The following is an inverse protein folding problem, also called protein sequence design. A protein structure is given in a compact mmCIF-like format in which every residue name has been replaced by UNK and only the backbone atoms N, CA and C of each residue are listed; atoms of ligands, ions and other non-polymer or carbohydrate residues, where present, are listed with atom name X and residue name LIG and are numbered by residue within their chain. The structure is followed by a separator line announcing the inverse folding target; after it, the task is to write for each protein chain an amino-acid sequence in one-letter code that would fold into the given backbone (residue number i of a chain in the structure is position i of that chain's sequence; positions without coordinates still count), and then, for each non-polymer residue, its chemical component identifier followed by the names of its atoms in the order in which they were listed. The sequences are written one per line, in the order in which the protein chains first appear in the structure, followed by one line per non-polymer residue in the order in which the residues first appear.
data_IF_923786576357
#
_entry.id   IF_923786576357
#
_cell.length_a   1.000
_cell.length_b   1.000
_cell.length_c   1.000
_cell.angle_alpha   90.00
_cell.angle_beta   90.00
_cell.angle_gamma   90.00
#
_symmetry.space_group_name_H-M   'P 1'
#
loop_
_entity.id
_entity.type
_entity.pdbx_description
1 polymer ?
#
# COMPACT_ATOMS: atom_id res chain seq x y z
N UNK A 1 7.34 2.27 14.85
CA UNK A 1 6.08 2.05 16.08
C UNK A 1 5.34 0.68 15.01
N UNK A 2 5.18 -0.21 16.65
CA UNK A 2 5.28 -1.69 16.66
C UNK A 2 3.67 -1.86 16.06
N UNK A 3 2.77 -0.58 15.86
CA UNK A 3 1.44 -0.86 15.93
C UNK A 3 0.85 -2.14 14.43
N UNK A 4 1.58 -1.73 13.54
CA UNK A 4 1.01 -2.85 12.29
C UNK A 4 1.26 -4.45 12.92
N UNK A 5 2.47 -4.43 13.91
CA UNK A 5 2.88 -5.80 14.28
C UNK A 5 1.89 -6.15 14.85
N UNK A 6 1.34 -5.11 16.18
CA UNK A 6 0.29 -5.58 17.40
C UNK A 6 -0.85 -5.57 16.73
N UNK A 7 -1.29 -5.07 15.54
CA UNK A 7 -2.49 -5.09 15.09
C UNK A 7 -2.55 -6.56 14.08
N UNK A 8 -1.63 -6.93 13.20
CA UNK A 8 -1.71 -8.27 12.64
C UNK A 8 -1.76 -9.30 13.94
N UNK A 9 -1.08 -9.40 15.05
CA UNK A 9 -0.76 -10.59 15.61
C UNK A 9 -2.55 -10.40 16.65
N UNK A 10 -3.09 -9.04 16.91
CA UNK A 10 -4.55 -9.58 17.49
C UNK A 10 -5.56 -10.38 16.21
N UNK A 11 -5.31 -9.42 15.03
CA UNK A 11 -6.29 -10.31 13.23
C UNK A 11 -5.79 -11.85 13.41
N UNK A 12 -4.48 -12.12 13.82
CA UNK A 12 -4.42 -13.63 13.58
C UNK A 12 -4.90 -14.51 14.43
N UNK A 13 -4.94 -14.14 16.03
CA UNK A 13 -5.26 -14.47 17.32
C UNK A 13 -6.74 -14.43 17.57
N UNK A 14 -7.30 -13.72 16.76
CA UNK A 14 -8.75 -13.45 17.58
C UNK A 14 -9.80 -14.55 16.65
N UNK A 15 -10.87 -14.85 17.02
CA UNK A 15 -11.84 -15.22 16.55
C UNK A 15 -13.07 -14.14 16.69
N UNK A 16 -13.54 -13.43 15.10
CA UNK A 16 -14.26 -12.69 15.19
C UNK A 16 -15.51 -13.44 14.36
N UNK A 17 -16.69 -13.11 15.16
CA UNK A 17 -17.78 -13.55 14.30
C UNK A 17 -18.02 -12.91 13.22
N UNK A 18 -18.52 -13.65 12.11
CA UNK A 18 -18.59 -13.41 10.64
C UNK A 18 -17.45 -12.86 9.58
N UNK A 19 -16.63 -13.51 10.47
CA UNK A 19 -15.19 -14.18 9.51
C UNK A 19 -14.75 -15.28 9.24
N UNK A 20 -14.47 -15.57 8.49
CA UNK A 20 -13.23 -16.76 8.29
C UNK A 20 -11.97 -16.77 8.77
N UNK A 21 -11.35 -17.49 9.42
CA UNK A 21 -10.20 -17.62 9.83
C UNK A 21 -8.84 -17.04 8.39
N UNK A 22 -9.07 -17.57 7.19
CA UNK A 22 -8.41 -17.41 6.44
C UNK A 22 -8.83 -15.97 5.77
N UNK A 23 -9.66 -15.01 5.90
CA UNK A 23 -9.81 -14.06 6.01
C UNK A 23 -9.52 -13.23 7.05
N UNK A 24 -9.51 -13.31 8.19
CA UNK A 24 -8.48 -12.85 9.35
C UNK A 24 -7.64 -12.65 8.95
N UNK A 25 -6.67 -14.02 8.46
CA UNK A 25 -5.39 -13.94 8.56
C UNK A 25 -4.72 -12.91 7.07
N UNK A 26 -5.76 -13.15 5.95
CA UNK A 26 -5.65 -11.94 5.29
C UNK A 26 -5.56 -10.73 5.37
N UNK A 27 -6.25 -10.53 6.20
CA UNK A 27 -6.43 -8.97 7.14
C UNK A 27 -4.98 -8.64 7.60
N UNK A 28 -4.74 -9.71 8.48
CA UNK A 28 -3.39 -9.89 9.20
C UNK A 28 -2.35 -9.34 8.62
N UNK A 29 -1.94 -10.21 7.22
CA UNK A 29 -1.16 -9.85 6.65
C UNK A 29 -1.26 -8.49 5.63
N UNK A 30 -2.54 -7.95 5.50
CA UNK A 30 -2.24 -6.60 5.03
C UNK A 30 -1.93 -5.32 5.76
N UNK A 31 -2.43 -5.32 7.18
CA UNK A 31 -2.09 -4.84 8.51
C UNK A 31 -0.74 -4.33 8.73
N UNK A 32 -0.04 -5.98 8.44
CA UNK A 32 1.25 -6.30 8.53
C UNK A 32 2.21 -5.50 7.52
N UNK A 33 1.48 -6.04 6.16
CA UNK A 33 2.17 -5.90 5.32
C UNK A 33 2.08 -4.45 4.36
N UNK A 34 1.69 -3.08 5.31
CA UNK A 34 1.09 -1.41 4.99
C UNK A 34 2.11 -1.19 5.20
N UNK A 35 2.87 -1.68 6.42
CA UNK A 35 4.12 -0.52 6.82
C UNK A 35 5.71 -1.67 6.78
N UNK A 36 6.57 -0.53 6.48
CA UNK A 36 7.86 -1.42 5.98
C UNK A 36 7.75 -2.40 5.07
N UNK A 37 8.95 -3.45 5.79
CA UNK A 37 9.83 -3.54 4.28
C UNK A 37 8.90 -5.17 3.38
N UNK A 38 8.35 -4.92 2.46
CA UNK A 38 7.54 -5.74 2.14
C UNK A 38 8.17 -7.45 1.79
N UNK A 39 9.60 -7.54 1.54
CA UNK A 39 10.11 -8.69 1.32
C UNK A 39 10.57 -9.45 2.70
N UNK A 40 9.91 -8.77 3.92
CA UNK A 40 10.03 -9.63 5.18
C UNK A 40 8.64 -9.82 5.38
N UNK A 41 7.51 -9.97 4.76
CA UNK A 41 6.25 -10.14 5.20
C UNK A 41 5.99 -11.40 4.14
N UNK A 42 5.75 -12.34 4.97
CA UNK A 42 5.47 -13.91 4.73
C UNK A 42 4.16 -14.17 3.85
N UNK A 43 3.59 -14.13 2.77
CA UNK A 43 2.90 -13.64 2.15
C UNK A 43 3.07 -14.27 0.76
N UNK A 44 1.96 -14.59 0.21
CA UNK A 44 2.40 -15.67 -1.55
C UNK A 44 2.06 -13.85 -1.92
N UNK A 45 3.23 -13.50 -3.11
CA UNK A 45 3.28 -12.29 -3.69
C UNK A 45 2.75 -12.45 -5.19
N UNK A 46 2.50 -13.69 -5.25
CA UNK A 46 1.61 -14.37 -6.73
C UNK A 46 0.13 -14.16 -6.76
N UNK A 47 -0.10 -14.18 -5.30
CA UNK A 47 -1.55 -13.93 -5.11
C UNK A 47 -2.08 -12.26 -5.83
N UNK A 48 -2.54 -12.26 -7.16
CA UNK A 48 -2.78 -10.85 -7.70
C UNK A 48 -3.45 -10.09 -7.06
N UNK A 49 -4.87 -10.29 -6.18
CA UNK A 49 -5.97 -10.04 -5.36
C UNK A 49 -5.04 -9.63 -4.25
N UNK A 50 -4.38 -9.94 -3.34
CA UNK A 50 -3.78 -9.72 -2.71
C UNK A 50 -2.95 -8.40 -2.42
N UNK A 51 -1.94 -8.68 -3.79
CA UNK A 51 -0.90 -7.22 -4.45
C UNK A 51 -1.89 -6.25 -4.21
N UNK A 52 -3.26 -6.45 -5.28
CA UNK A 52 -4.13 -5.65 -5.29
C UNK A 52 -5.06 -4.74 -4.34
N UNK A 53 -4.99 -5.40 -3.28
CA UNK A 53 -5.82 -5.09 -1.72
C UNK A 53 -4.25 -4.55 -0.84
N UNK A 54 -2.81 -4.82 -0.95
CA UNK A 54 -1.74 -4.09 -0.69
C UNK A 54 -1.15 -3.06 -0.99
N UNK A 55 -1.45 -3.13 -2.36
CA UNK A 55 -0.87 -1.70 -2.60
C UNK A 55 -2.12 -0.36 -2.21
N UNK A 56 -3.44 -0.72 -2.86
CA UNK A 56 -4.39 0.05 -2.27
C UNK A 56 -4.46 0.69 -0.87
N UNK A 57 -3.78 -0.52 0.03
CA UNK A 57 -4.08 -0.30 1.33
C UNK A 57 -2.42 0.86 1.82
N UNK A 58 -1.60 0.38 1.09
CA UNK A 58 -0.31 1.37 0.93
C UNK A 58 -0.25 2.54 0.60
N UNK A 59 -1.03 2.76 -0.64
CA UNK A 59 -0.94 4.53 -1.16
C UNK A 59 -2.26 4.92 -0.25
N UNK A 60 -3.27 4.35 0.39
CA UNK A 60 -4.13 5.18 1.05
C UNK A 60 -3.53 5.67 2.33
N UNK A 61 -2.67 4.85 2.92
CA UNK A 61 -2.10 5.05 3.82
C UNK A 61 -0.55 6.49 4.12
N UNK A 62 -0.56 6.55 2.59
CA UNK A 62 0.66 7.56 1.86
C UNK A 62 0.19 9.14 1.64
N UNK A 63 -1.25 8.51 1.49
CA UNK A 63 -2.37 10.06 1.18
C UNK A 63 -2.89 10.51 2.34
N UNK A 64 -3.03 9.42 3.02
CA UNK A 64 -3.67 9.95 4.31
C UNK A 64 -3.13 10.34 6.21
N UNK A 65 -1.52 10.24 5.00
CA UNK A 65 -0.22 10.37 6.56
C UNK A 65 -0.26 11.49 7.20
N UNK A 66 -0.96 12.61 7.07
CA UNK A 66 -0.67 13.58 7.02
C UNK A 66 -1.90 13.92 8.37
N UNK A 67 -2.84 12.75 8.31
CA UNK A 67 -4.46 12.82 8.99
C UNK A 67 -5.43 14.00 8.37
N UNK A 68 -5.15 14.41 7.40
CA UNK A 68 -5.80 15.24 6.75
C UNK A 68 -6.87 14.63 5.54
N UNK A 69 -7.86 15.46 4.81
CA UNK A 69 -8.49 14.83 3.63
C UNK A 69 -7.62 14.82 2.51
N UNK A 70 -7.25 13.71 2.02
CA UNK A 70 -6.37 13.73 0.40
C UNK A 70 -6.64 14.43 -0.38
N UNK A 71 -6.00 15.29 -1.26
CA UNK A 71 -6.55 15.67 -2.58
C UNK A 71 -6.18 14.89 -3.72
N UNK A 72 -7.25 14.14 -4.23
CA UNK A 72 -7.05 13.21 -5.22
C UNK A 72 -7.31 13.55 -6.60
N UNK A 73 -7.79 14.68 -6.71
CA UNK A 73 -8.35 15.54 -7.94
C UNK A 73 -7.60 15.44 -9.20
N UNK A 74 -7.74 14.47 -10.34
CA UNK A 74 -6.70 13.97 -11.15
C UNK A 74 -5.31 13.01 -11.03
N UNK A 75 -5.53 12.22 -9.74
CA UNK A 75 -4.65 11.27 -9.70
C UNK A 75 -5.76 10.38 -10.58
N UNK A 76 -4.85 9.23 -11.78
CA UNK A 76 -5.18 8.36 -12.42
C UNK A 76 -4.25 7.11 -12.09
N UNK A 77 -4.88 5.66 -11.35
CA UNK A 77 -3.95 4.67 -10.89
C UNK A 77 -4.15 3.38 -12.08
N UNK A 78 -3.30 3.39 -12.33
CA UNK A 78 -3.46 2.06 -13.76
C UNK A 78 -2.82 0.53 -13.29
N UNK A 79 -3.51 -0.57 -13.65
CA UNK A 79 -2.40 -1.38 -13.64
C UNK A 79 -2.18 -2.60 -14.85
N UNK A 80 -1.38 -2.72 -15.10
CA UNK A 80 -0.86 -4.13 -16.49
C UNK A 80 -0.15 -5.11 -15.64
N UNK A 81 -0.86 -6.00 -16.13
CA UNK A 81 -0.01 -7.49 -15.20
C UNK A 81 0.48 -6.99 -13.54
N UNK A 82 1.76 -7.19 -13.60
CA UNK A 82 2.69 -6.90 -12.29
C UNK A 82 3.21 -5.08 -12.45
N UNK A 83 2.71 -4.66 -13.30
CA UNK A 83 3.35 -3.11 -13.74
C UNK A 83 1.92 -2.06 -13.08
N UNK A 84 2.52 -1.21 -12.11
CA UNK A 84 1.78 -0.53 -11.66
C UNK A 84 1.75 1.07 -12.03
N UNK A 85 0.87 1.79 -12.14
CA UNK A 85 1.14 3.28 -12.54
C UNK A 85 -0.23 4.16 -12.29
N UNK A 86 1.05 4.98 -11.17
CA UNK A 86 0.41 6.17 -10.08
C UNK A 86 0.82 7.64 -11.49
N UNK A 87 -0.76 8.14 -12.08
CA UNK A 87 -0.50 9.87 -12.37
C UNK A 87 -0.66 10.48 -11.71
N UNK A 88 0.24 11.70 -11.30
CA UNK A 88 -0.13 12.65 -10.69
C UNK A 88 -0.07 13.93 -11.41
N UNK A 89 -0.53 14.90 -11.04
CA UNK A 89 -0.52 16.64 -11.49
C UNK A 89 0.82 16.86 -10.98
N UNK A 90 1.65 17.35 -12.32
CA UNK A 90 3.14 17.83 -12.09
C UNK A 90 3.34 19.02 -10.59
N UNK A 91 1.98 19.68 -9.98
CA UNK A 91 1.76 20.45 -9.17
C UNK A 91 2.25 19.87 -7.74
N UNK A 92 1.95 18.69 -7.62
CA UNK A 92 1.84 17.34 -6.78
C UNK A 92 3.48 17.91 -6.14
N UNK A 93 4.55 17.99 -6.55
CA UNK A 93 5.75 18.07 -5.93
C UNK A 93 5.87 19.54 -5.58
N UNK A 94 5.35 20.02 -5.59
CA UNK A 94 5.67 21.72 -4.92
C UNK A 94 4.63 21.92 -3.83
N UNK A 95 3.52 21.24 -4.06
CA UNK A 95 2.11 20.97 -3.28
C UNK A 95 2.26 20.27 -1.93
N UNK A 96 2.45 18.98 -2.41
CA UNK A 96 3.19 18.03 -1.17
C UNK A 96 4.07 17.33 -1.38
N UNK A 97 5.53 17.60 -1.17
CA UNK A 97 6.66 17.04 -1.18
C UNK A 97 6.74 15.71 -0.75
N UNK A 98 6.31 16.23 0.76
CA UNK A 98 6.20 14.72 1.71
C UNK A 98 5.40 13.40 1.62
N UNK A 99 4.47 13.70 0.72
CA UNK A 99 3.68 12.61 -0.19
C UNK A 99 4.45 12.13 -1.41
N UNK A 100 5.38 13.10 -1.80
CA UNK A 100 5.89 12.94 -3.40
C UNK A 100 6.98 11.74 -2.62
N UNK A 101 7.97 12.49 -2.12
CA UNK A 101 8.93 11.51 -1.11
C UNK A 101 8.50 9.91 -0.47
N UNK A 102 7.36 9.99 0.36
CA UNK A 102 6.89 8.80 0.71
C UNK A 102 6.55 7.75 -0.45
N UNK A 103 6.13 8.30 -1.59
CA UNK A 103 5.83 7.39 -2.92
C UNK A 103 6.66 7.24 -3.62
N UNK A 104 7.66 7.59 -3.27
CA UNK A 104 9.75 7.24 -3.86
C UNK A 104 10.10 6.18 -3.15
N UNK A 105 9.97 6.06 -1.97
CA UNK A 105 10.25 4.99 -1.37
C UNK A 105 9.25 3.84 -1.98
N UNK A 106 8.00 3.78 -2.16
CA UNK A 106 7.36 3.04 -2.23
C UNK A 106 7.41 2.31 -3.70
N UNK A 107 7.57 3.39 -4.49
CA UNK A 107 8.76 2.68 -5.65
C UNK A 107 9.52 1.60 -5.36
N UNK A 108 10.72 1.87 -4.48
CA UNK A 108 11.75 0.97 -4.07
C UNK A 108 11.11 -0.13 -3.57
N UNK A 109 10.30 0.09 -2.27
CA UNK A 109 9.71 -0.92 -1.82
C UNK A 109 9.15 -2.38 -2.71
N UNK A 110 8.56 -1.96 -3.16
CA UNK A 110 7.37 -2.69 -4.92
C UNK A 110 8.71 -3.97 -5.73
N UNK A 111 9.79 -2.85 -6.11
CA UNK A 111 10.73 -3.30 -6.94
C UNK A 111 11.80 -5.03 -5.85
N UNK A 112 11.48 -4.39 -4.75
CA UNK A 112 12.10 -5.56 -3.71
C UNK A 112 10.82 -6.97 -3.82
N UNK A 113 9.92 -6.76 -4.49
CA UNK A 113 9.57 -7.95 -4.77
C UNK A 113 9.13 -8.57 -6.02
N UNK A 114 9.20 -7.95 -7.02
CA UNK A 114 9.24 -8.63 -8.30
C UNK A 114 8.20 -8.20 -9.01
N UNK A 115 7.38 -6.65 -8.44
CA UNK A 115 6.57 -6.06 -8.76
C UNK A 115 6.88 -4.46 -8.99
N UNK A 116 6.69 -3.79 -10.42
CA UNK A 116 6.77 -2.30 -10.42
C UNK A 116 6.22 -1.47 -9.92
N UNK A 117 6.30 -0.36 -9.41
CA UNK A 117 5.19 0.60 -9.19
C UNK A 117 6.08 2.01 -9.79
N UNK A 118 5.22 2.41 -11.10
CA UNK A 118 6.22 3.32 -11.32
C UNK A 118 5.03 5.17 -11.03
N UNK A 119 5.63 6.21 -11.00
CA UNK A 119 5.09 7.34 -10.88
C UNK A 119 5.32 8.25 -11.92
N UNK A 120 4.31 8.37 -12.48
CA UNK A 120 4.29 9.51 -14.07
C UNK A 120 3.65 10.86 -13.22
N UNK A 121 3.92 11.91 -13.89
CA UNK A 121 3.42 13.22 -13.79
C UNK A 121 3.08 13.24 -15.03
N UNK A 122 1.68 14.25 -14.89
CA UNK A 122 0.55 14.51 -15.85
C UNK A 122 0.56 16.07 -15.87
N UNK A 123 0.61 16.82 -17.25
CA UNK A 123 0.66 18.04 -17.26
C UNK A 123 -0.76 18.77 -16.58
#
# INVERSE_FOLDING_TARGET
SESHRHGAYILDNTELMGFARSELHRLSLLVLGHYGKLRKLDADFEDEGFICQLISLRLAVIFCHSRNMPVLKNIKFDRHEKDFTLKLPKSWQHSFPQTCYLLEEEVIAWQKINWNLVINTTD
#
